data_IF_407094791536
#
_entry.id   IF_407094791536
#
_cell.length_a   1.000
_cell.length_b   1.000
_cell.length_c   1.000
_cell.angle_alpha   90.00
_cell.angle_beta   90.00
_cell.angle_gamma   90.00
#
_symmetry.space_group_name_H-M   'P 1'
#
loop_
_entity.id
_entity.type
_entity.pdbx_description
1 polymer ?
#
# COMPACT_ATOMS: atom_id res chain seq x y z
N UNK A 1 1.56 -0.49 8.54
CA UNK A 1 0.23 -1.02 8.06
C UNK A 1 0.32 -2.03 7.32
N UNK A 2 1.12 -2.28 6.51
CA UNK A 2 1.29 -3.40 5.91
C UNK A 2 1.18 -4.69 7.00
N UNK A 3 2.06 -4.86 7.89
CA UNK A 3 1.68 -5.78 9.40
C UNK A 3 0.55 -5.87 10.10
N UNK A 4 -0.46 -4.69 10.30
CA UNK A 4 -1.57 -4.20 11.08
C UNK A 4 -2.47 -5.24 9.75
N UNK A 5 -2.59 -5.48 8.77
CA UNK A 5 -3.17 -6.13 7.88
C UNK A 5 -2.92 -6.98 7.89
N UNK A 6 -1.46 -7.85 7.86
CA UNK A 6 -1.20 -9.07 7.69
C UNK A 6 -1.67 -10.08 9.63
N UNK A 7 -1.66 -9.15 10.37
CA UNK A 7 -1.61 -9.56 11.74
C UNK A 7 -3.12 -10.04 11.54
N UNK A 8 -3.98 -9.04 10.92
CA UNK A 8 -5.15 -9.50 10.89
C UNK A 8 -5.87 -10.85 10.19
N UNK A 9 -4.84 -11.51 8.96
CA UNK A 9 -4.88 -12.43 8.84
C UNK A 9 -4.63 -13.61 9.13
N UNK A 10 -3.69 -13.68 10.00
CA UNK A 10 -2.93 -14.83 10.74
C UNK A 10 -3.69 -14.55 12.35
N UNK A 11 -4.10 -13.54 12.52
CA UNK A 11 -5.38 -14.14 13.81
C UNK A 11 -6.40 -14.98 13.00
N UNK A 12 -7.30 -13.98 12.25
CA UNK A 12 -8.03 -14.89 11.55
C UNK A 12 -7.74 -16.21 11.21
N UNK A 13 -6.83 -16.66 11.01
CA UNK A 13 -6.48 -18.12 10.51
C UNK A 13 -5.78 -19.17 12.02
N UNK A 14 -5.87 -18.45 12.83
CA UNK A 14 -5.12 -18.82 14.25
C UNK A 14 -3.99 -19.39 14.58
N UNK A 15 -2.94 -18.35 13.75
CA UNK A 15 -1.94 -18.56 13.57
C UNK A 15 -0.84 -17.85 14.60
N UNK A 16 -1.35 -17.26 15.38
CA UNK A 16 -1.07 -15.88 15.88
C UNK A 16 -0.04 -16.48 17.07
N UNK A 17 -0.13 -17.65 17.63
CA UNK A 17 0.77 -18.25 18.47
C UNK A 17 1.60 -18.80 18.14
N UNK A 18 2.01 -19.28 16.57
CA UNK A 18 3.13 -19.68 16.20
C UNK A 18 3.69 -18.99 15.02
N UNK A 19 3.11 -17.42 14.94
CA UNK A 19 4.04 -16.44 14.10
C UNK A 19 4.78 -15.25 14.95
N UNK A 20 5.66 -15.38 14.43
CA UNK A 20 7.00 -13.99 15.07
C UNK A 20 6.64 -12.78 14.50
N UNK A 21 5.75 -11.20 14.03
CA UNK A 21 5.43 -10.41 13.64
C UNK A 21 6.97 -9.24 13.56
N UNK A 22 7.60 -9.26 13.18
CA UNK A 22 8.56 -8.08 13.00
C UNK A 22 8.17 -6.98 12.19
N UNK A 23 8.28 -5.41 12.85
CA UNK A 23 8.51 -4.63 11.92
C UNK A 23 9.71 -4.24 11.35
N UNK A 24 9.60 -4.46 9.86
CA UNK A 24 10.85 -3.50 8.92
C UNK A 24 10.18 -1.77 8.56
N UNK A 25 11.73 -1.55 8.34
CA UNK A 25 11.50 -0.61 7.96
C UNK A 25 12.30 -0.36 6.09
N UNK A 26 11.86 1.08 5.75
CA UNK A 26 12.78 1.02 4.46
C UNK A 26 14.19 0.77 4.72
N UNK A 27 14.76 0.25 3.80
CA UNK A 27 15.87 -0.46 3.28
C UNK A 27 16.47 -1.43 4.10
N UNK A 28 15.78 -1.63 4.98
CA UNK A 28 16.34 -2.87 6.13
C UNK A 28 16.92 -3.88 5.41
N UNK A 29 17.85 -4.62 6.18
CA UNK A 29 18.45 -5.55 5.64
C UNK A 29 18.41 -6.89 7.18
N UNK A 30 17.75 -7.69 7.21
CA UNK A 30 17.35 -8.59 8.22
C UNK A 30 17.96 -10.57 7.18
N UNK A 31 18.62 -11.16 8.38
CA UNK A 31 18.88 -12.26 8.00
C UNK A 31 17.69 -12.78 8.51
N UNK A 32 16.80 -14.16 7.68
CA UNK A 32 15.55 -14.57 8.13
C UNK A 32 15.91 -16.07 8.12
N UNK A 33 16.46 -17.03 8.97
CA UNK A 33 17.34 -17.96 8.37
C UNK A 33 18.21 -18.17 7.71
N UNK A 34 18.82 -18.74 6.82
CA UNK A 34 19.62 -18.93 6.13
C UNK A 34 19.81 -17.15 5.33
N UNK A 35 18.87 -17.04 5.08
CA UNK A 35 18.09 -15.66 3.43
C UNK A 35 18.85 -13.95 4.54
N UNK A 36 19.30 -13.74 3.13
CA UNK A 36 19.99 -12.19 3.46
C UNK A 36 18.82 -11.23 2.76
N UNK A 37 18.26 -10.58 3.73
CA UNK A 37 16.69 -10.31 3.29
C UNK A 37 16.51 -8.59 3.03
N UNK A 38 16.24 -7.67 2.27
CA UNK A 38 16.74 -6.71 1.87
C UNK A 38 14.81 -6.35 1.58
N UNK A 39 14.29 -5.61 2.61
CA UNK A 39 13.23 -5.01 2.32
C UNK A 39 13.02 -3.10 1.43
N UNK A 40 12.74 -3.33 -0.22
CA UNK A 40 12.67 -2.10 -0.69
C UNK A 40 11.47 -1.16 -0.94
N UNK A 41 11.39 -0.08 -0.21
CA UNK A 41 10.26 0.17 -0.19
C UNK A 41 9.55 0.31 -1.76
N UNK A 42 8.59 0.60 -2.05
CA UNK A 42 7.83 0.54 -3.23
C UNK A 42 5.87 1.08 -2.88
N UNK A 43 5.61 1.79 -3.91
CA UNK A 43 4.36 2.94 -3.99
C UNK A 43 3.31 1.72 -3.82
N UNK A 44 2.56 1.45 -3.56
CA UNK A 44 0.96 0.40 -3.57
C UNK A 44 0.01 1.44 -2.94
N UNK A 45 -1.69 0.23 -3.30
CA UNK A 45 -2.62 0.89 -2.06
C UNK A 45 -2.26 0.32 -1.15
N UNK A 46 -1.65 -0.35 -0.32
CA UNK A 46 -1.78 -1.04 1.05
C UNK A 46 -0.45 0.28 1.37
N UNK A 47 -0.18 1.38 2.27
CA UNK A 47 0.94 1.67 2.75
C UNK A 47 1.73 0.91 3.24
N UNK A 48 2.91 1.70 3.27
CA UNK A 48 4.26 0.50 3.71
C UNK A 48 4.47 -0.58 3.04
N UNK A 49 4.09 -0.93 1.41
CA UNK A 49 4.28 -2.30 1.47
C UNK A 49 5.76 -2.28 0.80
N UNK A 50 6.53 -3.29 0.64
CA UNK A 50 8.16 -3.60 -0.07
C UNK A 50 8.41 -4.66 -0.85
N UNK A 51 9.15 -4.21 -1.82
CA UNK A 51 9.38 -5.08 -3.05
C UNK A 51 11.04 -6.06 -1.38
N UNK A 52 11.07 -7.26 -2.17
CA UNK A 52 12.04 -8.39 -1.49
C UNK A 52 13.26 -8.37 -2.14
N UNK A 53 14.44 -8.28 -1.71
CA UNK A 53 16.12 -8.79 -2.48
C UNK A 53 16.42 -9.42 -1.87
N UNK A 54 16.23 -11.00 -2.11
CA UNK A 54 17.24 -12.37 -1.11
C UNK A 54 18.41 -12.33 -2.05
N UNK A 55 19.61 -11.20 -1.00
CA UNK A 55 20.59 -11.46 -1.20
C UNK A 55 21.46 -12.82 -1.81
N UNK A 56 22.05 -13.54 -2.34
CA UNK A 56 22.96 -15.02 -2.66
C UNK A 56 23.72 -14.79 -2.97
N UNK A 57 24.67 -15.65 -3.44
CA UNK A 57 26.46 -15.75 -3.79
C UNK A 57 26.09 -15.87 -5.36
N UNK A 58 25.15 -16.41 -5.56
CA UNK A 58 24.65 -16.36 -6.97
C UNK A 58 23.85 -15.11 -8.12
N UNK A 59 24.04 -14.13 -7.21
CA UNK A 59 23.08 -12.71 -7.16
C UNK A 59 21.57 -12.90 -6.61
N UNK A 60 21.29 -11.27 -6.86
CA UNK A 60 19.25 -11.25 -6.18
C UNK A 60 18.44 -11.74 -6.88
N UNK A 61 17.75 -12.20 -6.15
CA UNK A 61 16.22 -13.06 -6.30
C UNK A 61 15.58 -11.77 -5.70
N UNK A 62 14.78 -11.10 -6.73
CA UNK A 62 14.23 -9.86 -6.62
C UNK A 62 13.02 -10.07 -6.67
N UNK A 63 11.92 -10.03 -5.74
CA UNK A 63 10.15 -10.11 -5.76
C UNK A 63 9.91 -8.83 -5.38
N UNK A 64 9.22 -8.39 -6.39
CA UNK A 64 8.62 -6.90 -6.43
C UNK A 64 7.45 -6.59 -5.83
N UNK A 65 7.05 -7.02 -4.82
CA UNK A 65 5.38 -7.27 -4.68
C UNK A 65 4.32 -6.88 -5.35
N UNK A 66 3.52 -6.65 -4.93
CA UNK A 66 2.67 -5.62 -5.72
C UNK A 66 3.26 -4.01 -5.79
N UNK A 67 3.15 -3.27 -6.99
CA UNK A 67 4.06 -2.27 -6.92
C UNK A 67 2.85 -1.23 -7.77
N UNK A 68 3.71 0.23 -7.79
CA UNK A 68 3.32 1.31 -9.05
C UNK A 68 4.59 2.23 -9.04
N UNK A 69 4.66 2.88 -10.33
CA UNK A 69 5.40 3.68 -10.49
C UNK A 69 4.86 4.78 -10.51
N UNK A 70 4.82 5.27 -9.40
CA UNK A 70 3.69 7.05 -9.21
C UNK A 70 5.07 7.81 -8.65
N UNK A 71 5.33 8.78 -9.34
CA UNK A 71 6.10 9.88 -8.86
C UNK A 71 5.56 11.04 -8.09
N UNK A 72 4.28 11.11 -7.57
CA UNK A 72 3.43 11.75 -6.85
C UNK A 72 2.57 11.28 -6.30
N UNK A 73 2.74 9.89 -5.26
CA UNK A 73 2.11 9.67 -4.39
C UNK A 73 1.84 10.47 -3.18
N UNK A 74 0.38 9.66 -2.65
CA UNK A 74 -0.40 10.37 -1.98
C UNK A 74 0.41 10.95 -0.39
N UNK A 75 1.23 9.69 -0.20
CA UNK A 75 2.21 9.60 0.86
C UNK A 75 3.65 10.17 0.90
N UNK A 76 3.91 10.62 -0.48
CA UNK A 76 5.43 10.80 -0.81
C UNK A 76 6.20 9.81 -0.90
N UNK A 77 6.00 8.54 -0.58
CA UNK A 77 6.60 7.37 -0.55
C UNK A 77 6.29 6.53 -1.92
N UNK A 78 7.61 6.76 -2.57
CA UNK A 78 7.97 6.16 -3.96
C UNK A 78 8.83 5.03 -3.74
N UNK A 79 8.58 4.20 -4.89
CA UNK A 79 9.01 3.02 -5.49
C UNK A 79 11.14 3.45 -5.43
N UNK A 80 11.43 2.84 -4.61
CA UNK A 80 12.97 3.24 -4.79
C UNK A 80 14.11 2.27 -5.72
N UNK A 81 13.76 3.07 -6.90
CA UNK A 81 14.26 2.84 -8.18
C UNK A 81 15.56 3.16 -8.27
N UNK A 82 16.13 3.52 -7.64
CA UNK A 82 17.62 4.19 -7.33
C UNK A 82 18.45 2.78 -6.35
N UNK A 83 17.81 2.61 -5.80
CA UNK A 83 18.36 1.25 -4.94
C UNK A 83 18.25 -0.04 -5.70
N UNK A 84 17.17 -0.19 -6.70
CA UNK A 84 17.09 -1.36 -7.49
C UNK A 84 17.95 -1.51 -8.50
N UNK A 85 18.46 -0.22 -9.33
CA UNK A 85 19.15 0.13 -10.13
C UNK A 85 20.40 -0.44 -9.29
N UNK A 86 21.05 0.27 -8.29
CA UNK A 86 22.55 -0.38 -7.80
C UNK A 86 22.08 -1.56 -7.81
N UNK A 87 21.35 -2.60 -6.98
CA UNK A 87 21.52 -3.88 -7.06
C UNK A 87 21.59 -4.43 -8.60
N UNK A 88 20.99 -4.02 -9.12
CA UNK A 88 21.10 -4.85 -11.01
C UNK A 88 22.45 -4.25 -11.33
N UNK A 89 23.33 -3.49 -11.12
CA UNK A 89 24.78 -2.62 -11.45
C UNK A 89 26.03 -3.48 -10.61
N UNK A 90 25.45 -3.51 -9.71
CA UNK A 90 26.81 -4.53 -8.25
C UNK A 90 26.80 -5.75 -8.13
N UNK A 91 25.66 -6.31 -7.94
CA UNK A 91 25.60 -7.54 -7.26
C UNK A 91 24.60 -8.55 -8.71
N UNK A 92 23.71 -8.00 -9.58
CA UNK A 92 23.17 -8.66 -10.39
C UNK A 92 21.89 -8.95 -9.72
N UNK A 93 20.60 -9.04 -11.10
CA UNK A 93 19.68 -9.51 -10.60
C UNK A 93 19.40 -10.99 -11.40
N UNK A 94 19.67 -12.16 -10.50
CA UNK A 94 19.66 -13.24 -11.00
C UNK A 94 18.25 -13.51 -11.72
N UNK A 95 17.13 -12.90 -10.94
CA UNK A 95 15.58 -13.28 -11.00
C UNK A 95 15.07 -12.36 -10.69
N UNK A 96 13.95 -12.00 -11.55
CA UNK A 96 13.38 -11.28 -11.01
C UNK A 96 11.86 -11.26 -11.06
N UNK A 97 10.79 -11.00 -9.77
CA UNK A 97 9.63 -12.00 -10.15
C UNK A 97 8.87 -10.71 -10.05
N UNK A 98 8.21 -9.93 -10.97
CA UNK A 98 7.59 -9.13 -10.84
C UNK A 98 6.08 -9.20 -10.86
N UNK A 99 4.99 -8.18 -10.31
CA UNK A 99 3.92 -7.75 -10.42
C UNK A 99 3.87 -7.52 -11.92
N UNK A 100 2.70 -8.23 -12.74
CA UNK A 100 2.07 -7.69 -13.94
C UNK A 100 0.84 -7.68 -14.42
N UNK A 101 -0.22 -7.20 -13.45
CA UNK A 101 -1.19 -7.38 -13.54
C UNK A 101 -2.12 -6.01 -14.48
N UNK A 102 -1.49 -5.00 -14.53
CA UNK A 102 -1.97 -4.57 -16.28
C UNK A 102 -0.59 -5.01 -16.73
N UNK A 103 0.19 -5.79 -17.52
CA UNK A 103 1.20 -5.54 -17.85
C UNK A 103 0.53 -5.68 -19.71
N UNK A 104 -0.70 -6.16 -19.99
CA UNK A 104 -1.08 -6.22 -21.29
C UNK A 104 -2.35 -4.89 -21.24
N UNK A 105 -1.84 -3.80 -20.54
CA UNK A 105 -2.91 -2.34 -20.66
C UNK A 105 -2.11 -1.41 -21.43
N UNK A 106 -2.50 -0.97 -21.93
CA UNK A 106 -1.44 0.60 -23.12
C UNK A 106 -1.69 1.66 -22.02
N UNK A 107 -0.69 2.10 -22.06
CA UNK A 107 -0.65 3.70 -21.53
C UNK A 107 -0.47 3.60 -20.01
N UNK A 108 -0.48 4.73 -18.98
CA UNK A 108 0.42 4.51 -17.92
C UNK A 108 -1.07 4.66 -17.01
N UNK A 109 -0.53 4.43 -15.61
CA UNK A 109 -1.91 4.64 -14.29
C UNK A 109 -1.64 6.02 -13.92
N UNK A 110 -2.41 6.86 -14.03
CA UNK A 110 -2.53 7.80 -12.84
C UNK A 110 -1.99 7.70 -11.88
N UNK A 111 -1.65 9.07 -11.72
CA UNK A 111 -1.05 9.42 -9.86
C UNK A 111 -2.01 9.54 -8.97
N UNK A 112 -2.16 8.30 -7.82
CA UNK A 112 -3.38 8.41 -7.01
C UNK A 112 -3.41 10.09 -6.51
N UNK A 113 -2.45 10.96 -6.42
CA UNK A 113 -2.71 12.24 -5.54
C UNK A 113 -3.73 13.25 -6.61
N UNK A 114 -4.03 13.03 -8.12
CA UNK A 114 -5.35 13.09 -8.68
C UNK A 114 -6.36 13.04 -8.04
N UNK A 115 -6.69 12.06 -7.61
CA UNK A 115 -7.92 11.24 -7.31
C UNK A 115 -9.14 12.28 -6.35
N UNK A 116 -8.01 12.87 -5.43
CA UNK A 116 -8.82 14.03 -4.37
C UNK A 116 -9.49 14.89 -4.96
N UNK A 117 -8.62 15.73 -5.87
CA UNK A 117 -9.51 16.93 -6.45
C UNK A 117 -11.15 16.14 -7.22
N UNK A 118 -10.52 15.31 -7.84
CA UNK A 118 -11.67 14.84 -8.83
C UNK A 118 -12.58 14.37 -7.90
N UNK A 119 -12.55 13.17 -6.47
CA UNK A 119 -13.86 13.50 -5.71
C UNK A 119 -14.39 14.35 -4.85
N UNK A 120 -13.23 15.69 -4.73
CA UNK A 120 -13.95 16.65 -4.47
C UNK A 120 -15.02 17.54 -5.21
N UNK A 121 -14.66 17.71 -6.68
CA UNK A 121 -15.51 18.30 -7.81
C UNK A 121 -16.82 17.26 -7.35
N UNK A 122 -17.01 16.32 -7.64
CA UNK A 122 -18.07 15.11 -7.51
C UNK A 122 -18.87 15.13 -6.75
N UNK A 123 -18.41 15.77 -5.29
CA UNK A 123 -18.76 15.33 -4.06
C UNK A 123 -19.77 17.22 -4.14
N UNK A 124 -19.23 18.10 -4.15
CA UNK A 124 -19.64 19.24 -4.71
C UNK A 124 -20.43 19.67 -5.43
N UNK A 125 -20.79 18.76 -6.75
CA UNK A 125 -21.60 18.98 -7.56
C UNK A 125 -23.22 17.99 -7.30
N UNK A 126 -22.94 17.12 -6.42
CA UNK A 126 -23.62 16.29 -6.04
C UNK A 126 -24.68 16.70 -4.73
N UNK A 127 -24.97 17.79 -4.36
CA UNK A 127 -25.60 18.19 -3.44
C UNK A 127 -26.94 18.12 -3.28
N UNK A 128 -27.43 17.95 -2.53
CA UNK A 128 -28.74 17.06 -2.10
C UNK A 128 -28.83 15.72 -2.24
N UNK A 129 -27.89 15.07 -2.55
CA UNK A 129 -28.10 13.61 -2.65
C UNK A 129 -26.87 12.64 -2.02
N UNK A 130 -27.28 11.29 -1.66
CA UNK A 130 -26.56 10.63 -1.19
C UNK A 130 -25.63 9.95 -2.18
N UNK A 131 -24.21 9.92 -1.98
CA UNK A 131 -23.07 9.54 -2.62
C UNK A 131 -22.96 8.28 -2.02
N UNK A 132 -22.36 6.90 -3.08
CA UNK A 132 -22.28 5.69 -3.03
C UNK A 132 -21.16 5.70 -3.23
N UNK A 133 -19.40 5.32 -2.43
CA UNK A 133 -18.52 5.20 -3.35
C UNK A 133 -18.31 3.62 -2.99
N UNK A 134 -17.52 2.90 -4.09
CA UNK A 134 -16.89 1.43 -3.73
C UNK A 134 -15.01 1.90 -3.81
N UNK A 135 -14.45 0.93 -2.77
CA UNK A 135 -12.96 1.26 -3.44
C UNK A 135 -12.60 0.09 -2.32
N UNK A 136 -11.22 -0.22 -2.22
CA UNK A 136 -10.43 -1.73 -1.78
C UNK A 136 -10.35 -1.58 -0.40
N UNK A 137 -11.11 -2.31 0.74
CA UNK A 137 -10.92 -1.58 2.06
C UNK A 137 -9.18 -1.52 2.32
N UNK A 138 -8.50 -1.89 1.61
CA UNK A 138 -7.29 -2.08 2.25
C UNK A 138 -6.21 -0.69 1.62
N UNK A 139 -7.14 -0.37 0.77
CA UNK A 139 -6.81 0.94 0.33
C UNK A 139 -6.99 2.30 1.20
N UNK A 140 -5.98 2.92 2.09
CA UNK A 140 -6.62 3.58 3.40
C UNK A 140 -6.49 5.08 2.36
N UNK A 141 -5.33 5.28 1.91
CA UNK A 141 -5.16 6.48 0.90
C UNK A 141 -6.17 6.99 0.46
N UNK A 142 -7.05 6.31 -0.54
CA UNK A 142 -8.15 6.34 -1.07
C UNK A 142 -9.45 6.43 -0.45
N UNK A 143 -9.50 6.09 1.01
CA UNK A 143 -10.68 6.31 2.31
C UNK A 143 -10.39 7.32 2.64
N UNK A 144 -8.73 8.00 2.96
CA UNK A 144 -8.83 8.83 3.52
C UNK A 144 -9.45 10.06 2.65
N UNK A 145 -9.06 9.85 1.09
CA UNK A 145 -9.51 11.24 0.00
C UNK A 145 -10.95 11.00 -0.28
N UNK A 146 -11.70 10.08 0.25
CA UNK A 146 -13.07 10.18 0.03
C UNK A 146 -13.80 10.80 1.19
N UNK A 147 -12.76 10.45 2.27
CA UNK A 147 -13.71 10.89 3.62
C UNK A 147 -13.41 12.47 3.63
N UNK A 148 -12.05 12.95 3.10
CA UNK A 148 -11.86 14.43 2.98
C UNK A 148 -12.76 15.03 2.52
N UNK A 149 -13.05 14.55 1.37
CA UNK A 149 -13.71 15.26 0.34
C UNK A 149 -15.09 15.33 0.87
N UNK A 150 -15.69 14.05 1.03
CA UNK A 150 -17.24 14.58 2.27
C UNK A 150 -17.37 15.28 3.00
N UNK A 151 -16.49 15.30 4.13
CA UNK A 151 -16.03 16.54 5.10
C UNK A 151 -16.08 18.14 4.69
N UNK A 152 -15.39 17.96 3.37
CA UNK A 152 -15.21 19.45 2.96
C UNK A 152 -16.88 20.10 2.60
N UNK A 153 -17.44 18.98 1.80
CA UNK A 153 -18.56 19.22 1.25
C UNK A 153 -19.75 18.67 2.70
N UNK A 154 -19.52 18.94 3.77
CA UNK A 154 -20.06 18.80 4.94
C UNK A 154 -21.34 17.86 5.10
N UNK A 155 -20.64 16.68 4.58
CA UNK A 155 -21.54 15.11 4.84
C UNK A 155 -20.66 14.41 5.56
N UNK A 156 -21.97 13.63 6.40
CA UNK A 156 -21.38 12.33 7.12
C UNK A 156 -21.01 11.53 6.29
N UNK A 157 -19.87 10.88 6.95
CA UNK A 157 -19.19 9.24 6.20
C UNK A 157 -20.00 8.07 7.18
N UNK A 158 -20.21 7.39 6.37
CA UNK A 158 -20.60 5.81 7.17
C UNK A 158 -20.02 4.62 6.09
N UNK A 159 -19.58 3.56 6.86
CA UNK A 159 -18.65 2.11 6.05
C UNK A 159 -19.07 1.43 6.18
N UNK A 160 -19.69 0.62 4.61
CA UNK A 160 -19.95 -0.81 4.84
C UNK A 160 -19.15 -1.77 4.58
N UNK A 161 -19.57 -2.89 5.17
CA UNK A 161 -18.99 -4.22 5.11
C UNK A 161 -17.67 -4.38 6.15
N UNK A 162 -17.64 -5.77 6.69
CA UNK A 162 -16.72 -5.54 7.75
C UNK A 162 -15.02 -5.39 7.57
N UNK A 163 -14.70 -5.79 6.47
CA UNK A 163 -13.05 -5.65 5.94
C UNK A 163 -12.91 -3.85 5.90
N UNK A 164 -13.81 -3.28 5.50
CA UNK A 164 -13.90 -1.85 5.83
C UNK A 164 -13.99 -1.18 7.38
N UNK A 165 -14.54 -1.33 7.73
CA UNK A 165 -14.98 -1.86 9.06
C UNK A 165 -13.70 -1.26 9.73
N UNK A 166 -13.20 -3.07 9.77
CA UNK A 166 -12.16 -3.04 10.12
C UNK A 166 -10.80 -2.55 9.97
N UNK A 167 -10.47 -2.48 9.32
CA UNK A 167 -9.13 -1.50 8.60
C UNK A 167 -9.35 0.46 8.80
N UNK A 168 -10.74 0.52 8.29
CA UNK A 168 -10.66 2.11 9.10
C UNK A 168 -10.58 1.91 10.58
N UNK A 169 -10.52 1.40 11.23
CA UNK A 169 -10.67 1.56 12.97
C UNK A 169 -9.38 1.03 12.94
N UNK A 170 -8.48 0.36 12.54
CA UNK A 170 -6.99 -0.05 12.24
C UNK A 170 -6.26 1.46 11.64
N UNK A 171 -6.61 1.60 10.75
CA UNK A 171 -6.01 2.73 10.15
C UNK A 171 -6.03 4.69 10.90
N UNK A 172 -6.72 4.58 11.58
CA UNK A 172 -7.40 5.78 12.50
C UNK A 172 -6.29 4.95 14.11
N UNK A 173 -6.32 3.60 14.61
CA UNK A 173 -5.13 3.58 15.41
C UNK A 173 -4.29 3.33 14.94
N UNK A 174 -3.85 3.32 14.12
CA UNK A 174 -2.41 3.84 13.86
C UNK A 174 -1.83 5.05 13.07
N UNK A 175 -2.82 5.88 13.08
CA UNK A 175 -2.76 7.32 12.86
C UNK A 175 -2.61 7.45 11.31
N UNK A 176 -3.02 6.67 10.52
CA UNK A 176 -2.99 6.63 8.97
C UNK A 176 -3.97 7.32 8.17
N UNK A 177 -5.08 7.03 9.12
CA UNK A 177 -6.60 8.07 9.00
C UNK A 177 -6.84 8.75 9.68
N UNK A 178 -6.99 9.75 9.87
CA UNK A 178 -7.62 10.89 10.24
C UNK A 178 -9.35 11.56 9.87
N UNK A 179 -10.45 10.29 10.31
CA UNK A 179 -11.31 10.45 9.93
C UNK A 179 -11.99 10.50 11.25
N UNK A 180 -13.05 11.26 11.79
CA UNK A 180 -13.60 11.90 12.26
C UNK A 180 -15.06 10.75 12.63
N UNK A 181 -15.39 10.97 13.92
CA UNK A 181 -16.16 9.87 14.64
C UNK A 181 -17.71 9.72 14.46
#
# INVERSE_FOLDING_TARGET
VALGLARNRIEEAGLMGRTELIVVQDGQRLMIGPFDVEFIPVTHSVPHAHAIALHTPQGVVLHSGDFKIDLTPVDGRRTDLSRLGQIAATEGIRLLMSDSTNAEEHGHSPSESGVGAVLRSVFATQKGRRIITASFASHLHRIQQIADAAIDSGRKVATLGLSMKKNVRMGRDLGVLSIPD
#
